data_IF_039677443725
#
_entry.id   IF_039677443725
#
_cell.length_a   1.000
_cell.length_b   1.000
_cell.length_c   1.000
_cell.angle_alpha   90.00
_cell.angle_beta   90.00
_cell.angle_gamma   90.00
#
_symmetry.space_group_name_H-M   'P 1'
#
loop_
_entity.id
_entity.type
_entity.pdbx_description
1 polymer ?
#
# COMPACT_ATOMS: atom_id res chain seq x y z
N UNK A 1 -17.19 8.49 8.87
CA UNK A 1 -17.18 7.44 8.00
C UNK A 1 -18.94 7.04 7.80
N UNK A 2 -18.95 7.13 6.50
CA UNK A 2 -19.97 6.69 5.66
C UNK A 2 -19.82 4.98 5.92
N UNK A 3 -21.06 4.22 6.53
CA UNK A 3 -20.62 3.03 6.57
C UNK A 3 -21.93 2.06 5.90
N UNK A 4 -22.41 2.57 4.52
CA UNK A 4 -23.50 2.22 4.16
C UNK A 4 -22.78 1.23 2.76
N UNK A 5 -23.72 -0.10 2.92
CA UNK A 5 -23.74 -0.60 1.48
C UNK A 5 -23.66 0.08 0.38
N UNK A 6 -22.67 -0.87 -0.20
CA UNK A 6 -22.48 -0.35 -1.38
C UNK A 6 -21.65 -1.38 -2.49
N UNK A 7 -22.36 -1.86 -3.22
CA UNK A 7 -21.84 -2.91 -4.74
C UNK A 7 -20.69 -2.54 -5.82
N UNK A 8 -20.56 -1.05 -5.46
CA UNK A 8 -19.31 -0.95 -5.99
C UNK A 8 -17.99 -0.68 -4.95
N UNK A 9 -17.06 -1.88 -5.89
CA UNK A 9 -15.52 -2.14 -5.47
C UNK A 9 -14.52 -0.64 -5.13
N UNK A 10 -15.01 -0.14 -6.57
CA UNK A 10 -14.59 1.77 -6.34
C UNK A 10 -14.43 2.55 -5.46
N UNK A 11 -16.06 2.87 -5.34
CA UNK A 11 -16.47 3.27 -4.05
C UNK A 11 -16.38 2.97 -3.09
N UNK A 12 -16.42 1.88 -2.45
CA UNK A 12 -16.81 1.02 -0.89
C UNK A 12 -14.77 1.78 -0.68
N UNK A 13 -13.71 1.13 -1.71
CA UNK A 13 -12.03 1.50 -1.45
C UNK A 13 -12.03 3.27 -1.53
N UNK A 14 -12.81 3.33 -2.28
CA UNK A 14 -12.43 4.98 -2.04
C UNK A 14 -13.13 5.75 -0.81
N UNK A 15 -13.95 5.47 -0.91
CA UNK A 15 -14.46 5.66 0.85
C UNK A 15 -13.37 5.92 2.02
N UNK A 16 -13.21 4.03 1.85
CA UNK A 16 -12.51 4.05 3.10
C UNK A 16 -11.19 4.49 3.00
N UNK A 17 -10.45 4.81 1.72
CA UNK A 17 -9.00 5.02 1.65
C UNK A 17 -9.16 6.66 2.36
N UNK A 18 -10.39 7.38 2.10
CA UNK A 18 -10.33 8.82 2.47
C UNK A 18 -10.64 8.76 4.05
N UNK A 19 -11.40 7.62 4.31
CA UNK A 19 -11.84 7.48 5.96
C UNK A 19 -10.31 7.45 6.84
N UNK A 20 -9.51 6.10 5.87
CA UNK A 20 -7.93 6.44 6.97
C UNK A 20 -7.17 7.44 7.02
N UNK A 21 -7.45 8.46 5.71
CA UNK A 21 -6.67 9.48 5.75
C UNK A 21 -6.73 10.27 7.05
N UNK A 22 -7.96 10.57 6.81
CA UNK A 22 -8.97 11.51 7.59
C UNK A 22 -8.32 11.32 8.77
N UNK A 23 -8.48 9.65 9.60
CA UNK A 23 -7.83 9.42 10.46
C UNK A 23 -6.45 9.50 11.13
N UNK A 24 -5.62 9.11 10.18
CA UNK A 24 -4.59 9.34 10.32
C UNK A 24 -3.84 11.18 10.64
N UNK A 25 -4.40 11.85 9.63
CA UNK A 25 -4.28 13.29 9.88
C UNK A 25 -4.63 13.62 10.71
N UNK A 26 -5.89 13.22 11.71
CA UNK A 26 -6.32 13.53 12.66
C UNK A 26 -5.59 13.05 14.08
N UNK A 27 -4.60 12.14 14.00
CA UNK A 27 -3.99 11.63 14.88
C UNK A 27 -2.68 12.48 14.80
N UNK A 28 -2.11 12.75 13.78
CA UNK A 28 -0.90 12.70 13.25
C UNK A 28 -0.22 14.47 12.73
N UNK A 29 -1.74 14.98 12.60
CA UNK A 29 -1.44 16.07 12.58
C UNK A 29 -1.39 16.32 10.95
N UNK A 30 -1.53 17.43 10.15
CA UNK A 30 -1.99 17.76 8.95
C UNK A 30 -1.01 17.60 7.89
N UNK A 31 -0.91 16.95 6.69
CA UNK A 31 0.31 17.42 5.87
C UNK A 31 -0.13 17.33 4.58
N UNK A 32 -0.01 19.05 4.14
CA UNK A 32 -0.75 19.23 2.61
C UNK A 32 -0.06 18.50 1.64
N UNK A 33 1.42 17.92 1.63
CA UNK A 33 1.90 17.18 0.66
C UNK A 33 0.98 15.79 0.32
N UNK A 34 0.93 14.79 1.86
CA UNK A 34 -0.08 13.62 1.41
C UNK A 34 -1.24 13.85 1.04
N UNK A 35 -1.67 15.05 1.17
CA UNK A 35 -3.44 15.60 0.86
C UNK A 35 -3.37 15.54 -0.76
N UNK A 36 -2.62 16.36 -0.83
CA UNK A 36 -2.33 16.48 -3.04
C UNK A 36 -2.51 15.05 -3.19
N UNK A 37 -1.01 14.59 -2.65
CA UNK A 37 -0.84 12.95 -3.15
C UNK A 37 -1.96 12.21 -3.23
N UNK A 38 -2.51 12.39 -2.12
CA UNK A 38 -3.56 11.25 -1.88
C UNK A 38 -4.94 11.33 -3.17
N UNK A 39 -5.43 12.65 -3.19
CA UNK A 39 -6.06 13.30 -4.08
C UNK A 39 -5.88 12.28 -5.55
N UNK A 40 -4.61 12.91 -5.73
CA UNK A 40 -4.10 12.44 -7.26
C UNK A 40 -4.20 10.81 -7.15
N UNK A 41 -3.93 10.40 -6.22
CA UNK A 41 -4.07 9.18 -6.82
C UNK A 41 -5.25 8.13 -6.32
N UNK A 42 -6.16 8.85 -5.80
CA UNK A 42 -8.25 8.58 -5.59
C UNK A 42 -8.35 8.62 -7.42
N UNK A 43 -7.83 9.95 -7.47
CA UNK A 43 -8.87 10.57 -9.19
C UNK A 43 -8.02 9.29 -10.34
N UNK A 44 -7.05 9.33 -9.79
CA UNK A 44 -6.26 8.58 -11.05
C UNK A 44 -5.93 6.88 -11.36
N UNK A 45 -4.98 6.59 -9.74
CA UNK A 45 -5.01 5.27 -9.31
C UNK A 45 -5.87 4.38 -8.90
N UNK A 46 -6.97 4.61 -8.44
CA UNK A 46 -8.32 3.82 -8.15
C UNK A 46 -8.73 3.61 -9.20
N UNK A 47 -8.93 4.40 -9.89
CA UNK A 47 -10.79 4.55 -10.65
C UNK A 47 -9.42 3.71 -12.05
N UNK A 48 -8.29 3.77 -12.06
CA UNK A 48 -7.61 2.81 -13.02
C UNK A 48 -7.48 1.55 -12.59
N UNK A 49 -7.26 1.32 -11.59
CA UNK A 49 -7.47 -0.19 -11.14
C UNK A 49 -8.32 -1.20 -10.92
N UNK A 50 -9.29 -0.62 -10.43
CA UNK A 50 -10.35 -0.98 -9.37
C UNK A 50 -11.33 -0.96 -10.73
N UNK A 51 -11.95 -0.20 -10.98
CA UNK A 51 -13.15 0.23 -12.35
C UNK A 51 -12.93 -1.17 -13.22
N UNK A 52 -11.76 -1.48 -13.87
CA UNK A 52 -11.72 -2.29 -14.49
C UNK A 52 -12.57 -4.10 -14.00
N UNK A 53 -12.65 -4.20 -12.81
CA UNK A 53 -12.71 -5.78 -12.11
C UNK A 53 -14.40 -5.44 -11.96
N UNK A 54 -15.05 -4.61 -12.80
CA UNK A 54 -16.56 -4.46 -11.85
C UNK A 54 -17.44 -3.73 -13.88
N UNK A 55 -16.52 -3.76 -14.61
CA UNK A 55 -16.65 -3.19 -16.04
C UNK A 55 -16.61 -3.93 -17.19
N UNK A 56 -16.62 -3.96 -18.23
CA UNK A 56 -16.58 -4.75 -19.57
C UNK A 56 -17.32 -6.30 -19.40
N UNK A 57 -18.38 -6.39 -18.84
CA UNK A 57 -19.03 -7.71 -18.27
C UNK A 57 -18.88 -8.46 -17.24
N UNK A 58 -17.18 -7.66 -16.24
CA UNK A 58 -17.17 -8.25 -15.29
C UNK A 58 -17.62 -8.08 -14.07
N UNK A 59 -17.21 -8.75 -13.13
CA UNK A 59 -17.92 -8.91 -11.92
C UNK A 59 -17.18 -9.62 -10.80
N UNK A 60 -16.76 -8.89 -9.21
CA UNK A 60 -16.48 -9.57 -8.50
C UNK A 60 -16.84 -10.59 -7.86
N UNK A 61 -15.93 -11.81 -7.71
CA UNK A 61 -16.54 -12.70 -6.87
C UNK A 61 -16.54 -12.85 -5.39
N UNK A 62 -17.85 -12.72 -4.49
CA UNK A 62 -17.34 -13.09 -3.38
C UNK A 62 -16.36 -14.03 -3.02
N UNK A 63 -15.13 -13.92 -2.48
CA UNK A 63 -14.19 -15.08 -1.97
C UNK A 63 -13.49 -14.90 -0.75
N UNK A 64 -13.50 -15.58 -0.44
CA UNK A 64 -12.66 -15.89 1.25
C UNK A 64 -10.76 -15.19 0.61
N UNK A 65 -11.02 -13.74 0.87
CA UNK A 65 -10.09 -12.92 0.71
C UNK A 65 -9.03 -13.02 1.87
N UNK A 66 -7.87 -13.71 2.11
CA UNK A 66 -6.99 -13.81 2.65
C UNK A 66 -5.61 -12.23 2.66
N UNK A 67 -5.77 -11.81 4.15
CA UNK A 67 -5.32 -10.64 3.84
C UNK A 67 -4.29 -10.07 3.11
N UNK A 68 -3.95 -9.88 2.06
CA UNK A 68 -2.70 -10.04 1.40
C UNK A 68 -2.14 -8.69 1.08
N UNK A 69 -2.50 -7.39 1.73
CA UNK A 69 -2.62 -6.18 1.69
C UNK A 69 -1.16 -5.76 2.77
N UNK A 70 -1.19 -6.73 3.48
CA UNK A 70 0.77 -6.80 4.71
C UNK A 70 1.56 -7.28 3.48
N UNK A 71 1.24 -8.24 2.92
CA UNK A 71 2.38 -9.40 2.12
C UNK A 71 3.09 -8.63 1.62
N UNK A 72 4.50 -9.10 1.45
CA UNK A 72 5.39 -8.51 0.88
C UNK A 72 6.20 -6.98 0.98
N UNK A 73 5.34 -6.57 2.35
CA UNK A 73 6.15 -5.59 3.07
C UNK A 73 6.94 -6.00 4.04
N UNK A 74 8.47 -5.58 3.97
CA UNK A 74 9.03 -6.05 4.96
C UNK A 74 8.77 -5.83 6.07
N UNK A 75 7.93 -4.66 6.46
CA UNK A 75 7.43 -5.22 8.38
C UNK A 75 6.78 -6.54 8.92
N UNK A 76 6.84 -7.41 7.61
CA UNK A 76 6.00 -8.81 7.75
C UNK A 76 7.21 -9.70 7.36
N UNK A 77 6.88 -10.96 8.18
CA UNK A 77 7.93 -11.70 7.40
C UNK A 77 7.39 -12.69 6.42
N UNK A 78 6.46 -11.79 5.55
CA UNK A 78 6.12 -12.71 4.63
C UNK A 78 6.86 -12.34 3.25
N UNK A 79 7.80 -12.72 2.19
CA UNK A 79 8.36 -12.12 1.11
C UNK A 79 7.03 -11.59 -0.23
N UNK A 80 7.53 -11.30 -1.37
CA UNK A 80 7.00 -11.33 -2.34
C UNK A 80 6.69 -12.84 -3.24
N UNK A 81 7.51 -13.25 -2.89
CA UNK A 81 7.33 -15.03 -3.10
C UNK A 81 6.15 -15.62 -2.46
N UNK A 82 5.53 -15.11 -1.59
CA UNK A 82 4.27 -15.52 -1.33
C UNK A 82 3.19 -14.87 -2.36
N UNK A 83 3.28 -13.86 -3.07
CA UNK A 83 2.36 -13.43 -3.72
C UNK A 83 2.36 -13.80 -5.09
N UNK A 84 3.45 -13.98 -5.50
CA UNK A 84 4.10 -14.69 -6.48
C UNK A 84 3.44 -16.30 -6.35
N UNK A 85 3.57 -16.72 -5.55
CA UNK A 85 2.86 -18.60 -4.95
C UNK A 85 1.21 -18.36 -4.85
N UNK A 86 0.58 -17.19 -4.57
CA UNK A 86 -0.79 -16.96 -4.38
C UNK A 86 -0.92 -16.96 -5.85
N UNK A 87 -0.74 -16.14 -6.46
CA UNK A 87 -0.82 -15.73 -8.25
C UNK A 87 -1.45 -16.77 -9.24
N UNK A 88 0.11 -17.84 -8.51
CA UNK A 88 0.19 -19.06 -9.54
C UNK A 88 -0.96 -20.29 -9.30
N UNK A 89 -1.25 -20.28 -7.78
CA UNK A 89 -2.00 -21.13 -6.99
C UNK A 89 -3.93 -21.14 -7.65
N UNK A 90 -3.62 -19.48 -7.08
CA UNK A 90 -4.99 -19.05 -6.64
C UNK A 90 -5.59 -18.58 -8.14
N UNK A 91 -4.62 -17.71 -8.95
CA UNK A 91 -4.90 -17.14 -9.74
C UNK A 91 -5.31 -15.76 -9.92
N UNK A 92 -4.82 -14.64 -10.40
CA UNK A 92 -5.26 -13.47 -10.80
C UNK A 92 -6.80 -12.80 -11.45
N UNK A 93 -7.20 -12.00 -10.90
CA UNK A 93 -8.55 -11.42 -11.31
C UNK A 93 -8.27 -10.66 -12.49
N UNK A 94 -9.39 -10.53 -13.51
CA UNK A 94 -9.23 -9.74 -14.61
C UNK A 94 -9.43 -8.84 -14.28
N UNK A 95 -8.74 -7.42 -14.74
CA UNK A 95 -7.18 -7.66 -16.13
C UNK A 95 -6.14 -8.05 -15.00
N UNK A 96 -5.22 -9.19 -15.64
CA UNK A 96 -4.48 -9.98 -14.54
C UNK A 96 -2.99 -8.92 -14.48
N UNK A 97 -2.84 -8.20 -15.61
CA UNK A 97 -1.90 -7.54 -15.88
C UNK A 97 -1.38 -6.22 -14.37
N UNK A 98 -2.70 -6.06 -14.66
CA UNK A 98 -2.54 -5.29 -13.23
C UNK A 98 -2.87 -5.80 -12.33
N UNK A 99 -2.60 -7.37 -11.68
CA UNK A 99 -2.21 -7.87 -9.88
C UNK A 99 -1.55 -7.06 -9.51
N UNK A 100 -0.14 -7.34 -9.57
CA UNK A 100 0.43 -6.50 -8.61
C UNK A 100 0.52 -5.10 -8.40
N UNK A 101 -0.28 -3.98 -9.01
CA UNK A 101 -0.37 -3.00 -9.34
C UNK A 101 -1.83 -2.53 -8.21
N UNK A 102 -2.49 -3.62 -8.08
CA UNK A 102 -3.25 -3.39 -7.38
C UNK A 102 -3.06 -4.04 -5.81
N UNK A 103 -2.25 -5.02 -5.65
CA UNK A 103 -1.82 -5.72 -4.47
C UNK A 103 -0.52 -3.97 -4.20
N UNK A 104 -0.17 -3.25 -4.96
CA UNK A 104 0.56 -1.99 -4.38
C UNK A 104 -0.45 -1.58 -3.48
N UNK A 105 -1.21 -1.15 -4.60
CA UNK A 105 -2.53 0.05 -4.26
C UNK A 105 -3.39 -0.44 -2.78
N UNK A 106 -3.55 -1.53 -2.08
CA UNK A 106 -3.94 -2.47 -1.08
C UNK A 106 -2.98 -1.90 0.30
N UNK A 107 -1.59 -2.29 -0.51
CA UNK A 107 -0.37 -2.16 0.54
C UNK A 107 0.02 -0.72 0.95
N UNK A 108 -0.68 0.14 0.35
CA UNK A 108 -0.56 1.43 0.40
C UNK A 108 -1.64 1.97 1.47
N UNK A 109 -3.04 1.82 1.49
CA UNK A 109 -3.91 1.71 2.41
C UNK A 109 -3.97 1.09 3.68
N UNK A 110 -2.90 -0.23 3.32
CA UNK A 110 -2.34 -0.91 4.99
C UNK A 110 -2.00 0.22 5.69
N UNK A 111 -0.66 0.64 4.68
CA UNK A 111 0.17 1.58 6.12
C UNK A 111 -0.18 2.43 5.91
N UNK A 112 -1.51 3.75 5.50
CA UNK A 112 -1.98 4.28 5.60
C UNK A 112 -2.63 4.15 7.14
N UNK A 113 -3.42 3.34 7.54
CA UNK A 113 -4.45 2.64 7.90
C UNK A 113 -3.51 2.38 9.66
N UNK A 114 -2.02 1.78 9.75
CA UNK A 114 -1.53 1.10 10.01
C UNK A 114 -0.60 2.26 10.76
N UNK A 115 -0.29 3.57 9.79
CA UNK A 115 0.58 4.75 10.86
C UNK A 115 -0.53 5.73 11.43
N UNK A 116 -1.72 5.58 10.93
CA UNK A 116 -2.84 6.21 11.97
C UNK A 116 -2.94 5.51 13.13
N UNK A 117 -3.28 4.25 13.33
CA UNK A 117 -3.89 3.40 14.09
C UNK A 117 -2.52 3.23 15.27
N UNK A 118 -1.48 3.14 15.18
CA UNK A 118 -0.17 2.79 16.36
C UNK A 118 1.11 3.87 16.58
N UNK A 119 1.16 4.19 17.51
CA UNK A 119 1.86 5.41 17.76
C UNK A 119 3.59 5.04 16.90
N UNK A 120 3.66 3.44 17.18
CA UNK A 120 4.91 2.98 17.00
C UNK A 120 5.56 3.18 15.32
N UNK A 121 4.45 2.70 14.62
CA UNK A 121 4.64 3.22 12.89
C UNK A 121 3.97 4.46 12.26
N UNK A 122 4.23 5.79 13.37
CA UNK A 122 4.20 6.75 13.16
C UNK A 122 5.14 7.05 11.85
N UNK A 123 6.21 7.17 12.31
CA UNK A 123 7.18 7.24 10.58
C UNK A 123 7.03 6.88 9.53
N UNK A 124 6.26 5.75 9.42
CA UNK A 124 5.62 5.11 8.02
C UNK A 124 5.15 5.92 7.69
N UNK A 125 4.26 7.50 8.09
CA UNK A 125 3.53 7.80 6.91
C UNK A 125 4.33 9.09 5.95
N UNK A 126 5.29 9.79 6.94
CA UNK A 126 6.61 10.95 5.95
C UNK A 126 7.63 9.37 4.74
N UNK A 127 7.69 8.01 5.48
CA UNK A 127 9.01 7.85 4.67
C UNK A 127 8.20 6.63 3.42
N UNK A 128 7.02 5.95 3.56
CA UNK A 128 6.65 5.00 3.20
C UNK A 128 5.40 5.52 2.64
N UNK A 129 4.32 5.91 3.13
CA UNK A 129 3.30 5.81 2.48
C UNK A 129 3.02 7.49 1.53
N UNK A 130 4.09 8.63 1.74
CA UNK A 130 4.65 9.84 0.73
C UNK A 130 5.04 9.19 -0.24
N UNK A 131 6.11 8.11 0.05
CA UNK A 131 6.69 7.59 -0.89
C UNK A 131 6.37 6.40 -1.99
N UNK A 132 5.41 5.78 -1.51
CA UNK A 132 4.50 4.35 -2.34
C UNK A 132 3.20 5.30 -3.29
N UNK A 133 3.15 6.41 -2.57
CA UNK A 133 1.75 7.58 -3.28
C UNK A 133 2.58 7.88 -4.72
N UNK A 134 4.01 8.57 -3.89
CA UNK A 134 4.72 9.74 -4.82
C UNK A 134 4.57 8.28 -6.45
N UNK A 135 5.51 7.30 -6.20
CA UNK A 135 5.93 6.20 -7.33
C UNK A 135 5.08 5.82 -8.00
N UNK A 136 3.57 5.17 -7.08
CA UNK A 136 2.82 4.92 -7.78
C UNK A 136 1.72 6.07 -8.84
N UNK A 137 2.35 7.02 -8.51
CA UNK A 137 1.59 8.11 -9.17
C UNK A 137 2.88 7.94 -10.59
N UNK A 138 3.79 8.53 -10.48
CA UNK A 138 5.22 8.15 -11.33
C UNK A 138 4.74 6.85 -12.15
N UNK A 139 4.51 5.92 -11.45
CA UNK A 139 4.60 4.61 -12.54
C UNK A 139 3.15 4.46 -13.04
N UNK A 140 2.06 5.02 -12.82
CA UNK A 140 0.70 5.52 -12.89
C UNK A 140 0.99 5.95 -14.87
N UNK A 141 1.77 7.07 -14.64
CA UNK A 141 1.86 7.74 -16.00
C UNK A 141 3.15 7.44 -16.70
N UNK A 142 3.52 6.12 -16.79
CA UNK A 142 4.63 5.44 -17.86
C UNK A 142 4.31 4.41 -17.75
N UNK A 143 4.12 3.94 -19.32
CA UNK A 143 4.08 2.94 -20.06
C UNK A 143 4.26 1.53 -19.61
N UNK A 144 4.03 0.28 -19.90
CA UNK A 144 4.21 -1.07 -19.71
C UNK A 144 5.75 -1.45 -19.46
N UNK A 145 6.88 -1.21 -19.18
CA UNK A 145 7.88 -2.62 -19.31
C UNK A 145 9.23 -2.06 -18.19
N UNK A 146 9.71 -3.24 -17.14
CA UNK A 146 9.95 -3.30 -16.18
C UNK A 146 9.99 -2.64 -15.12
N UNK A 147 8.81 -2.97 -14.60
CA UNK A 147 8.45 -2.35 -12.85
C UNK A 147 9.45 -3.29 -11.73
N UNK A 148 9.31 -4.54 -12.13
CA UNK A 148 10.04 -5.57 -11.16
C UNK A 148 10.79 -5.56 -10.48
N UNK A 149 12.10 -5.22 -11.41
CA UNK A 149 13.77 -4.99 -10.61
C UNK A 149 14.13 -3.79 -10.27
N UNK A 150 13.19 -2.94 -10.20
CA UNK A 150 14.06 -1.50 -9.61
C UNK A 150 13.32 -1.54 -8.23
N UNK A 151 12.18 -2.62 -8.00
CA UNK A 151 11.56 -2.23 -6.40
C UNK A 151 12.46 -3.33 -5.42
N UNK A 152 12.70 -4.38 -5.98
CA UNK A 152 13.46 -5.04 -5.22
C UNK A 152 14.87 -4.20 -4.39
N UNK A 153 15.58 -3.81 -5.47
CA UNK A 153 16.80 -2.72 -5.20
C UNK A 153 16.52 -1.76 -4.35
N UNK A 154 14.86 -0.97 -4.27
CA UNK A 154 14.92 -0.17 -3.30
C UNK A 154 14.79 -0.56 -1.68
N UNK A 155 14.30 -2.15 -1.94
CA UNK A 155 13.87 -2.63 -0.30
C UNK A 155 15.26 -2.95 0.02
N UNK A 156 16.11 -3.86 -0.36
CA UNK A 156 17.42 -4.05 -0.18
C UNK A 156 18.34 -3.08 -0.11
N UNK A 157 18.44 -2.04 -0.09
CA UNK A 157 19.21 -0.58 0.32
C UNK A 157 18.46 -0.17 1.28
N UNK A 158 17.06 -0.07 1.56
CA UNK A 158 16.74 -0.27 2.94
C UNK A 158 16.99 -0.88 4.36
N UNK A 159 16.84 -2.21 3.94
CA UNK A 159 17.18 -3.00 5.01
C UNK A 159 18.20 -2.78 5.57
N UNK A 160 19.60 -2.34 4.94
CA UNK A 160 20.85 -1.94 5.05
C UNK A 160 20.90 -0.38 6.31
N UNK A 161 20.04 0.18 5.66
CA UNK A 161 19.59 1.51 6.03
C UNK A 161 19.32 1.44 7.59
N UNK A 162 18.34 0.63 7.61
CA UNK A 162 17.50 0.02 9.02
C UNK A 162 18.30 -0.50 9.84
N UNK A 163 19.33 -1.60 9.57
CA UNK A 163 20.22 -2.97 9.94
C UNK A 163 21.14 -1.50 10.42
N UNK A 164 21.27 -0.32 10.35
CA UNK A 164 22.21 0.53 10.78
C UNK A 164 22.31 1.40 11.58
N UNK A 165 21.00 1.90 11.54
CA UNK A 165 19.76 2.91 12.95
C UNK A 165 19.66 1.79 13.84
N UNK A 166 19.08 0.37 13.77
CA UNK A 166 18.89 -0.18 14.99
C UNK A 166 20.59 -0.55 15.79
N UNK A 167 21.73 -1.42 14.59
CA UNK A 167 22.53 -0.82 15.18
C UNK A 167 23.47 0.38 15.90
N UNK A 168 22.98 1.34 15.55
CA UNK A 168 23.28 2.78 16.28
C UNK A 168 22.62 2.92 17.93
N UNK A 169 21.01 2.42 17.61
CA UNK A 169 20.21 2.84 18.77
C UNK A 169 20.40 1.63 19.70
N UNK A 170 21.08 0.42 19.28
CA UNK A 170 21.46 -0.66 20.05
C UNK A 170 23.08 -0.14 20.94
N UNK A 171 23.82 0.47 20.34
CA UNK A 171 25.07 0.94 21.30
C UNK A 171 25.02 2.39 21.96
N UNK A 172 24.00 3.02 21.68
CA UNK A 172 23.45 4.10 22.49
C UNK A 172 22.41 3.64 23.85
N UNK A 173 22.14 2.76 23.97
CA UNK A 173 21.33 2.25 25.09
C UNK A 173 22.48 2.00 26.07
N UNK A 174 22.55 2.65 27.62
CA UNK A 174 23.62 2.96 28.50
C UNK A 174 23.36 1.54 29.53
N UNK A 175 24.47 0.80 30.18
CA UNK A 175 24.43 -0.67 30.45
C UNK A 175 23.30 -0.61 31.35
N UNK A 176 22.68 -1.53 31.28
CA UNK A 176 21.85 -1.31 32.58
C UNK A 176 22.62 -1.79 33.66
N UNK A 177 22.13 -1.10 35.13
CA UNK A 177 22.76 -1.29 36.33
C UNK A 177 22.93 -2.87 37.16
#
# INVERSE_FOLDING_TARGET
MINDWTDNWEEYFTRLFRANLTYAQQERGKDPELEELAEQFIQKVIPRLLRPLQTGGRSIKPTLCLDLQCMGDPRYALSMEFIDMYKDEVGASEPQEDFYDRHDLYAIRNNNCTAGMWPQWAPLLQTRCVGSLRSTLKVSMVSKRNKFMERNQGYSLWMRSEEIVEQSERQRKPPRR
#
